data_IF_158198813482
#
_entry.id   IF_158198813482
#
_cell.length_a   1.000
_cell.length_b   1.000
_cell.length_c   1.000
_cell.angle_alpha   90.00
_cell.angle_beta   90.00
_cell.angle_gamma   90.00
#
_symmetry.space_group_name_H-M   'P 1'
#
loop_
_entity.id
_entity.type
_entity.pdbx_description
1 polymer ?
#
# COMPACT_ATOMS: atom_id res chain seq x y z
N UNK A 1 -9.56 8.03 8.66
CA UNK A 1 -9.66 8.12 9.88
C UNK A 1 -8.76 9.39 10.53
N UNK A 2 -9.33 10.21 11.49
CA UNK A 2 -8.63 11.46 12.35
C UNK A 2 -7.51 10.77 12.97
N UNK A 3 -5.73 11.42 12.56
CA UNK A 3 -5.24 11.01 13.46
C UNK A 3 -4.80 10.71 14.53
N UNK A 4 -5.90 11.59 15.38
CA UNK A 4 -5.46 11.91 16.88
C UNK A 4 -6.06 10.65 17.51
N UNK A 5 -7.09 10.11 16.82
CA UNK A 5 -8.43 9.16 16.75
C UNK A 5 -7.30 7.61 16.86
N UNK A 6 -6.35 7.55 15.33
CA UNK A 6 -5.82 6.59 15.33
C UNK A 6 -4.60 6.90 16.53
N UNK A 7 -3.64 8.10 16.60
CA UNK A 7 -2.82 7.70 17.44
C UNK A 7 -2.66 6.91 18.88
N UNK A 8 -4.12 7.13 19.41
CA UNK A 8 -4.39 6.72 20.46
C UNK A 8 -4.03 4.76 20.40
N UNK A 9 -4.69 4.04 19.17
CA UNK A 9 -4.43 2.79 18.86
C UNK A 9 -3.08 2.57 18.80
N UNK A 10 -2.48 3.50 17.93
CA UNK A 10 -0.69 3.15 17.43
C UNK A 10 0.16 3.39 18.30
N UNK A 11 -0.48 4.34 19.82
CA UNK A 11 1.00 3.68 20.81
C UNK A 11 0.50 2.72 21.70
N UNK A 12 -0.59 2.03 21.83
CA UNK A 12 -0.54 1.04 22.52
C UNK A 12 -0.02 -0.15 21.77
N UNK A 13 -0.19 -0.47 20.08
CA UNK A 13 0.83 -1.24 19.76
C UNK A 13 2.17 -1.39 19.69
N UNK A 14 2.73 -0.10 19.87
CA UNK A 14 4.15 0.47 19.65
C UNK A 14 4.60 -0.06 21.41
N UNK A 15 3.99 0.12 22.42
CA UNK A 15 3.81 0.03 24.05
C UNK A 15 4.35 -1.67 23.95
N UNK A 16 2.90 -2.37 23.02
CA UNK A 16 2.63 -3.89 23.34
C UNK A 16 3.65 -4.35 22.38
N UNK A 17 4.73 -4.25 21.26
CA UNK A 17 4.82 -5.08 20.21
C UNK A 17 6.65 -4.56 21.10
N UNK A 18 6.66 -3.34 21.64
CA UNK A 18 8.19 -2.73 21.08
C UNK A 18 8.60 -2.23 19.93
N UNK A 19 8.07 -1.80 19.51
CA UNK A 19 7.75 -1.07 18.14
C UNK A 19 8.46 0.47 18.03
N UNK A 20 9.55 1.28 17.39
CA UNK A 20 9.76 2.24 17.84
C UNK A 20 8.93 3.32 16.42
N UNK A 21 8.23 4.52 17.06
CA UNK A 21 7.82 5.42 16.42
C UNK A 21 8.80 6.38 15.70
N UNK A 22 9.97 6.16 16.04
CA UNK A 22 10.99 6.97 15.32
C UNK A 22 11.93 6.34 14.04
N UNK A 23 11.65 5.11 14.02
CA UNK A 23 11.79 4.57 13.08
C UNK A 23 10.38 4.17 12.09
N UNK A 24 9.02 4.07 12.37
CA UNK A 24 8.23 3.87 11.56
C UNK A 24 8.44 5.77 10.74
N UNK A 25 8.30 6.56 11.38
CA UNK A 25 8.69 8.37 11.22
C UNK A 25 10.16 8.50 10.02
N UNK A 26 11.13 7.60 10.12
CA UNK A 26 12.48 7.71 9.48
C UNK A 26 11.72 6.51 8.11
N UNK A 27 11.29 5.42 8.06
CA UNK A 27 10.72 4.64 7.13
C UNK A 27 9.72 6.17 5.94
N UNK A 28 8.73 6.66 6.98
CA UNK A 28 7.86 7.72 6.30
C UNK A 28 8.76 8.94 5.53
N UNK A 29 9.82 9.09 6.03
CA UNK A 29 10.50 10.39 5.19
C UNK A 29 11.38 9.62 4.15
N UNK A 30 11.85 8.32 4.41
CA UNK A 30 12.62 8.21 3.22
C UNK A 30 11.77 7.93 1.82
N UNK A 31 10.23 7.18 1.96
CA UNK A 31 9.31 7.21 1.06
C UNK A 31 8.92 8.49 0.43
N UNK A 32 8.76 9.73 1.33
CA UNK A 32 8.47 10.26 0.56
C UNK A 32 9.46 11.03 -0.53
N UNK A 33 10.83 10.93 0.06
CA UNK A 33 11.80 11.26 -0.69
C UNK A 33 12.54 10.31 -1.98
N UNK A 34 12.15 9.04 -1.85
CA UNK A 34 12.79 7.98 -2.95
C UNK A 34 11.40 7.20 -3.75
N UNK A 35 10.07 7.79 -3.28
CA UNK A 35 8.68 7.33 -4.61
C UNK A 35 8.93 7.88 -5.43
N UNK A 36 9.11 6.82 -6.90
CA UNK A 36 8.96 7.04 -7.95
C UNK A 36 7.16 7.36 -8.40
N UNK A 37 7.36 7.59 -9.78
CA UNK A 37 5.89 7.63 -10.90
C UNK A 37 5.54 9.16 -10.19
N UNK A 38 4.55 9.35 -10.40
CA UNK A 38 3.31 9.96 -10.53
C UNK A 38 3.13 10.38 -9.27
N UNK A 39 3.34 10.74 -7.95
CA UNK A 39 2.68 10.94 -7.02
C UNK A 39 0.99 11.71 -7.11
N UNK A 40 -0.07 10.66 -6.65
CA UNK A 40 -1.41 11.26 -6.96
C UNK A 40 -1.85 11.42 -5.22
N UNK A 41 -3.28 11.94 -5.04
CA UNK A 41 -3.67 12.57 -3.84
C UNK A 41 -4.72 11.16 -3.61
N UNK A 42 -5.31 10.99 -2.42
CA UNK A 42 -6.29 10.38 -2.52
C UNK A 42 -7.85 10.58 -2.89
N UNK A 43 -8.28 11.66 -3.54
CA UNK A 43 -8.92 11.88 -4.63
C UNK A 43 -8.66 11.25 -5.93
N UNK A 44 -7.68 10.44 -6.21
CA UNK A 44 -7.84 9.69 -7.48
C UNK A 44 -7.67 8.57 -6.79
N UNK A 45 -8.04 7.63 -5.84
CA UNK A 45 -8.24 6.56 -5.35
C UNK A 45 -9.67 6.55 -5.31
N UNK A 46 -10.32 7.73 -4.31
CA UNK A 46 -11.60 7.89 -4.55
C UNK A 46 -12.18 7.99 -5.80
N UNK A 47 -11.42 8.22 -6.51
CA UNK A 47 -12.46 8.36 -8.27
C UNK A 47 -12.49 6.91 -8.57
N UNK A 48 -11.94 6.37 -8.49
CA UNK A 48 -11.41 4.63 -9.02
C UNK A 48 -12.88 4.27 -8.32
N UNK A 49 -13.01 3.93 -7.24
CA UNK A 49 -13.87 3.03 -6.01
C UNK A 49 -15.41 3.65 -5.84
N UNK A 50 -15.20 5.15 -6.01
CA UNK A 50 -16.72 5.96 -5.85
C UNK A 50 -18.29 5.24 -6.65
N UNK A 51 -18.94 4.54 -5.82
CA UNK A 51 -19.65 4.21 -6.57
C UNK A 51 -19.92 3.04 -7.25
N UNK A 52 -19.06 2.25 -7.25
CA UNK A 52 -19.21 0.73 -7.63
C UNK A 52 -18.76 0.05 -6.54
N UNK A 53 -18.75 -1.23 -7.05
CA UNK A 53 -18.57 -2.86 -6.12
C UNK A 53 -17.04 -3.22 -6.34
N UNK A 54 -16.16 -3.02 -5.17
CA UNK A 54 -15.10 -3.04 -4.74
C UNK A 54 -14.53 -4.51 -4.07
N UNK A 55 -13.80 -5.35 -4.68
CA UNK A 55 -13.34 -6.31 -4.23
C UNK A 55 -12.08 -6.39 -3.49
N UNK A 56 -11.48 -6.70 -2.00
CA UNK A 56 -10.34 -6.47 -1.83
C UNK A 56 -9.87 -7.61 -1.80
N UNK A 57 -8.57 -8.16 -2.21
CA UNK A 57 -8.22 -9.33 -2.59
C UNK A 57 -6.69 -9.37 -1.89
N UNK A 58 -6.96 -10.01 -0.75
CA UNK A 58 -5.51 -10.98 0.30
C UNK A 58 -4.91 -11.45 -0.23
N UNK A 59 -4.00 -12.33 -0.33
CA UNK A 59 -3.22 -13.54 -0.48
C UNK A 59 -3.65 -14.65 -0.06
N UNK A 60 -4.80 -14.72 0.32
CA UNK A 60 -5.46 -16.30 1.23
C UNK A 60 -4.83 -17.30 -0.35
N UNK A 61 -5.04 -19.01 0.10
CA UNK A 61 -4.51 -20.02 -0.73
C UNK A 61 -5.83 -19.77 -1.40
N UNK A 62 -6.89 -19.77 -1.10
CA UNK A 62 -7.83 -19.61 -2.21
C UNK A 62 -8.35 -18.93 -3.35
N UNK A 63 -7.54 -17.46 -3.30
CA UNK A 63 -7.84 -16.62 -4.43
C UNK A 63 -8.04 -16.90 -5.68
N UNK A 64 -6.86 -18.15 -6.40
CA UNK A 64 -7.06 -18.37 -7.29
C UNK A 64 -8.10 -19.11 -8.08
N UNK A 65 -8.78 -20.15 -7.20
CA UNK A 65 -10.23 -20.46 -7.05
C UNK A 65 -11.63 -19.28 -7.01
N UNK A 66 -11.24 -18.36 -6.85
CA UNK A 66 -12.39 -17.05 -6.71
C UNK A 66 -12.39 -15.91 -7.34
N UNK A 67 -11.57 -15.87 -8.40
CA UNK A 67 -11.31 -15.05 -9.16
C UNK A 67 -12.26 -14.52 -10.20
N UNK A 68 -12.84 -15.67 -10.31
CA UNK A 68 -14.67 -15.32 -11.53
C UNK A 68 -15.39 -14.60 -10.34
N UNK A 69 -15.37 -14.43 -8.80
CA UNK A 69 -16.36 -13.86 -8.25
C UNK A 69 -15.86 -12.34 -7.75
N UNK A 70 -14.53 -11.96 -8.30
CA UNK A 70 -14.05 -10.82 -8.29
C UNK A 70 -14.39 -9.45 -9.27
N UNK A 71 -15.19 -8.34 -8.55
CA UNK A 71 -15.44 -7.08 -9.01
C UNK A 71 -14.89 -6.75 -10.14
N UNK A 72 -15.32 -6.06 -11.30
CA UNK A 72 -14.82 -5.17 -11.98
C UNK A 72 -13.81 -4.21 -11.49
N UNK A 73 -13.79 -3.28 -10.46
CA UNK A 73 -13.29 -3.09 -9.79
C UNK A 73 -12.04 -3.44 -7.99
N UNK A 74 -10.53 -3.88 -8.60
CA UNK A 74 -9.88 -5.23 -7.61
C UNK A 74 -8.86 -3.70 -6.96
N UNK A 75 -8.90 -3.96 -5.47
CA UNK A 75 -8.08 -3.47 -4.64
C UNK A 75 -7.08 -4.54 -4.14
N UNK A 76 -5.76 -4.99 -4.73
CA UNK A 76 -4.85 -6.43 -3.97
C UNK A 76 -4.22 -5.80 -2.97
N UNK A 77 -3.98 -6.67 -2.00
CA UNK A 77 -3.22 -6.42 -0.89
C UNK A 77 -1.77 -7.02 -1.14
N UNK A 78 -0.88 -6.83 -1.12
CA UNK A 78 0.60 -7.02 -1.59
C UNK A 78 0.78 -8.15 -2.54
N UNK A 79 0.91 -9.08 -2.00
CA UNK A 79 1.24 -10.32 -2.87
C UNK A 79 -0.24 -10.97 -3.85
N UNK A 80 -1.09 -10.70 -3.33
CA UNK A 80 -2.71 -10.62 -3.96
C UNK A 80 -2.31 -10.23 -5.71
N UNK A 81 -1.45 -9.59 -5.57
CA UNK A 81 -1.02 -8.54 -6.63
C UNK A 81 -0.55 -10.02 -8.02
N UNK A 82 0.55 -11.00 -7.69
CA UNK A 82 1.01 -11.93 -8.03
C UNK A 82 -0.05 -12.96 -8.78
N UNK A 83 -0.65 -13.10 -7.73
CA UNK A 83 -1.52 -14.32 -8.11
C UNK A 83 -3.02 -13.51 -8.93
N UNK A 84 -3.20 -12.36 -9.00
CA UNK A 84 -4.34 -11.54 -10.07
C UNK A 84 -3.44 -11.39 -11.53
N UNK A 85 -2.18 -11.12 -11.06
CA UNK A 85 -1.70 -10.90 -12.71
C UNK A 85 -1.00 -12.46 -13.02
N UNK A 86 -0.94 -12.92 -12.51
CA UNK A 86 -0.46 -14.58 -13.31
C UNK A 86 -2.02 -14.91 -14.06
N UNK A 87 -2.78 -14.62 -13.79
CA UNK A 87 -4.41 -15.35 -14.56
C UNK A 87 -4.67 -13.87 -15.27
N UNK A 88 -4.30 -12.98 -15.60
CA UNK A 88 -4.64 -12.10 -16.52
C UNK A 88 -5.59 -10.78 -15.67
N UNK A 89 -5.80 -10.77 -14.71
CA UNK A 89 -6.78 -9.64 -13.75
C UNK A 89 -5.63 -8.64 -12.96
N UNK A 90 -6.11 -7.31 -14.15
CA UNK A 90 -5.60 -6.20 -13.20
C UNK A 90 -6.19 -5.51 -12.45
N UNK A 91 -5.55 -5.84 -11.18
CA UNK A 91 -6.41 -4.93 -10.21
C UNK A 91 -5.95 -3.28 -10.33
N UNK A 92 -6.97 -2.49 -10.31
CA UNK A 92 -7.15 -0.81 -10.28
C UNK A 92 -5.70 -0.26 -8.79
N UNK A 93 -6.16 -0.94 -7.96
CA UNK A 93 -5.24 -0.14 -6.75
C UNK A 93 -4.53 -1.32 -6.10
N UNK A 94 -3.37 -1.39 -5.70
CA UNK A 94 -2.17 -2.61 -4.71
C UNK A 94 -1.76 -0.97 -4.16
N UNK A 95 -1.97 -2.23 -2.21
CA UNK A 95 -1.71 -1.51 -1.17
C UNK A 95 -0.81 -2.75 -0.74
N UNK A 96 0.54 -2.23 -0.52
CA UNK A 96 1.66 -2.52 0.44
C UNK A 96 2.05 -1.99 1.24
N UNK A 97 3.24 -2.20 1.46
CA UNK A 97 4.62 -2.51 2.32
C UNK A 97 5.55 -3.20 1.58
N UNK A 98 5.75 -3.46 0.27
CA UNK A 98 7.12 -3.72 -0.09
C UNK A 98 6.92 -5.49 -0.20
N UNK A 99 6.15 -6.39 0.67
CA UNK A 99 6.78 -7.66 0.87
C UNK A 99 6.34 -8.37 -0.53
N UNK A 100 6.92 -9.79 -0.55
CA UNK A 100 6.64 -11.14 -1.26
C UNK A 100 7.34 -10.84 -2.50
N UNK A 101 6.29 -10.59 -3.70
CA UNK A 101 7.47 -10.43 -5.11
C UNK A 101 7.28 -9.02 -5.62
N UNK A 102 7.31 -7.72 -4.76
CA UNK A 102 7.50 -6.74 -5.24
C UNK A 102 7.49 -6.40 -6.63
N UNK A 103 8.26 -7.09 -7.79
CA UNK A 103 8.09 -6.72 -9.15
C UNK A 103 6.91 -6.83 -9.67
N UNK A 104 5.92 -7.89 -9.54
CA UNK A 104 4.75 -7.60 -9.98
C UNK A 104 3.89 -6.98 -9.90
N UNK A 105 4.24 -6.11 -8.45
CA UNK A 105 3.58 -4.71 -7.93
C UNK A 105 4.34 -3.75 -9.01
N UNK A 106 5.52 -3.46 -9.46
CA UNK A 106 5.70 -2.68 -9.87
C UNK A 106 5.43 -3.02 -11.25
N UNK A 107 5.20 -4.03 -11.94
CA UNK A 107 4.64 -4.28 -13.44
C UNK A 107 3.32 -3.88 -13.33
N UNK A 108 2.17 -4.02 -12.26
CA UNK A 108 1.11 -3.46 -12.27
C UNK A 108 0.99 -2.12 -12.05
N UNK A 109 1.83 -1.73 -11.38
CA UNK A 109 1.79 -0.13 -11.30
C UNK A 109 2.20 0.56 -12.84
N UNK A 110 3.19 -0.13 -13.34
CA UNK A 110 3.90 0.58 -14.58
C UNK A 110 2.84 0.40 -15.66
N UNK A 111 1.79 -0.70 -15.53
CA UNK A 111 0.39 -0.63 -16.78
C UNK A 111 -0.84 0.21 -15.70
N UNK A 112 -0.84 0.98 -15.22
CA UNK A 112 -1.83 1.63 -14.49
C UNK A 112 -2.46 1.47 -13.19
N UNK A 113 -2.05 0.44 -12.20
CA UNK A 113 -2.41 0.52 -10.89
C UNK A 113 -1.75 1.34 -10.33
N UNK A 114 -2.90 2.20 -9.61
CA UNK A 114 -1.66 3.17 -8.52
C UNK A 114 -1.55 2.83 -7.18
N UNK A 115 -0.49 2.75 -6.91
CA UNK A 115 0.59 1.64 -6.09
C UNK A 115 0.34 2.65 -4.40
N UNK A 116 -0.17 2.24 -3.42
CA UNK A 116 -0.53 2.72 -2.37
C UNK A 116 0.43 2.30 -1.91
N UNK A 117 1.88 2.62 -1.36
CA UNK A 117 3.19 2.18 -0.95
C UNK A 117 2.84 2.58 0.38
N UNK A 118 3.19 1.75 1.88
CA UNK A 118 3.01 1.63 3.24
C UNK A 118 4.58 1.70 3.90
N UNK A 119 4.77 2.98 5.16
CA UNK A 119 6.15 2.54 5.17
C UNK A 119 5.69 2.78 6.63
N UNK A 120 6.87 1.21 7.32
CA UNK A 120 7.04 1.39 8.71
C UNK A 120 8.62 1.01 8.74
N UNK A 121 9.26 0.66 10.13
CA UNK A 121 10.19 0.85 10.86
C UNK A 121 10.77 0.15 10.28
N UNK A 122 10.32 -1.42 9.80
CA UNK A 122 11.21 -2.91 9.43
C UNK A 122 12.07 -2.67 7.93
N UNK A 123 10.47 -1.88 7.10
CA UNK A 123 10.83 -1.53 5.85
C UNK A 123 11.57 -1.09 4.69
N UNK A 124 12.69 -0.05 5.54
CA UNK A 124 13.37 0.68 5.18
C UNK A 124 14.01 0.12 4.00
N UNK A 125 14.69 -1.06 3.94
CA UNK A 125 16.11 -1.62 3.20
C UNK A 125 14.81 -2.04 1.82
N UNK A 126 13.65 -2.72 1.88
CA UNK A 126 12.49 -2.42 0.83
C UNK A 126 12.33 -1.37 0.41
N UNK A 127 11.84 -0.33 0.58
CA UNK A 127 11.41 1.32 0.58
C UNK A 127 13.22 1.72 -0.33
N UNK A 128 13.86 1.28 -0.14
CA UNK A 128 15.13 1.75 -0.64
C UNK A 128 15.54 1.13 -2.00
N UNK A 129 15.05 -0.16 -2.20
CA UNK A 129 15.46 -1.16 -3.11
C UNK A 129 14.18 -1.12 -4.06
N UNK A 130 13.29 -0.79 -3.98
CA UNK A 130 11.49 -0.74 -4.83
C UNK A 130 11.41 1.05 -5.12
N UNK A 131 11.40 1.70 -4.24
CA UNK A 131 10.25 2.58 -4.49
C UNK A 131 10.75 3.43 -6.14
N UNK A 132 11.84 3.93 -6.02
CA UNK A 132 12.74 4.37 -7.35
C UNK A 132 12.13 4.00 -8.85
N UNK A 133 11.62 2.44 -8.70
CA UNK A 133 11.37 1.68 -10.05
C UNK A 133 9.73 1.81 -10.08
N UNK A 134 8.92 2.27 -9.23
CA UNK A 134 7.66 2.33 -9.66
C UNK A 134 7.28 3.91 -10.47
N UNK A 135 6.62 3.49 -11.69
CA UNK A 135 6.72 4.25 -12.94
C UNK A 135 5.53 5.14 -12.92
N UNK A 136 4.53 4.37 -12.12
CA UNK A 136 2.87 4.66 -12.49
C UNK A 136 2.15 5.44 -11.57
N UNK A 137 0.74 5.57 -11.48
CA UNK A 137 0.79 7.00 -9.92
C UNK A 137 0.94 5.94 -8.54
N UNK A 138 1.28 7.03 -7.81
CA UNK A 138 1.61 6.83 -6.43
C UNK A 138 1.38 7.35 -5.88
N UNK A 139 1.33 6.78 -4.22
CA UNK A 139 0.42 7.31 -2.86
C UNK A 139 1.27 6.98 -1.68
N UNK A 140 1.73 7.61 -1.15
CA UNK A 140 2.63 6.90 0.04
C UNK A 140 1.75 6.96 1.31
N UNK A 141 2.02 6.24 2.52
CA UNK A 141 1.49 6.25 3.43
C UNK A 141 2.58 5.50 4.72
N UNK A 142 1.87 5.90 6.08
CA UNK A 142 2.35 5.54 7.27
C UNK A 142 1.57 5.12 8.14
N UNK A 143 1.91 4.63 9.29
CA UNK A 143 1.28 4.61 10.53
C UNK A 143 1.54 5.41 11.78
N UNK A 144 2.52 6.54 11.31
CA UNK A 144 2.68 7.46 12.05
C UNK A 144 2.40 8.91 11.40
N UNK A 145 2.37 9.54 12.06
CA UNK A 145 1.94 11.05 12.06
C UNK A 145 2.01 11.80 10.52
N UNK A 146 0.97 11.98 9.60
CA UNK A 146 1.32 11.85 8.45
C UNK A 146 1.98 13.77 8.60
N UNK A 147 2.86 13.62 6.96
CA UNK A 147 3.12 15.02 6.40
C UNK A 147 3.54 15.22 5.11
N UNK A 148 3.94 16.01 4.79
CA UNK A 148 4.20 16.58 3.40
C UNK A 148 3.55 16.09 2.47
N UNK A 149 3.55 14.89 1.47
CA UNK A 149 2.68 13.78 0.93
C UNK A 149 2.35 12.50 1.04
N UNK A 150 2.64 12.42 1.93
CA UNK A 150 2.51 11.21 3.18
C UNK A 150 1.07 10.83 3.83
N UNK A 151 0.57 9.87 4.03
CA UNK A 151 -0.92 10.37 4.17
C UNK A 151 -1.19 8.86 5.16
N UNK A 152 -1.89 9.15 6.27
CA UNK A 152 -2.15 8.14 7.29
C UNK A 152 -3.64 8.15 7.14
N UNK A 153 -4.13 6.52 6.78
CA UNK A 153 -5.62 6.83 6.69
C UNK A 153 -6.23 5.57 8.10
N UNK A 154 -5.37 5.34 8.65
CA UNK A 154 -5.46 4.39 9.70
C UNK A 154 -4.65 2.65 9.89
N UNK A 155 -4.76 2.10 10.15
CA UNK A 155 -4.01 0.52 9.93
C UNK A 155 -2.83 0.57 10.43
N UNK A 156 -1.89 -0.62 10.50
CA UNK A 156 -0.82 -0.98 11.01
C UNK A 156 -0.11 -2.22 10.43
N UNK A 157 0.83 -2.25 9.75
CA UNK A 157 1.69 -3.67 9.47
C UNK A 157 3.52 -3.40 10.45
N UNK A 158 3.93 -4.55 10.28
CA UNK A 158 5.60 -4.84 10.98
C UNK A 158 6.21 -5.57 10.09
#
# INVERSE_FOLDING_TARGET
MDFDEWETYYERILEDFGFSRAEDERAARILDETLGGERVSPQAIASVLSGRAVTVAGNAPGLAGELRRLTEVVVAADEATSVLMAHGRMPQVIVTDLDGRVEDQVEANRRGAIAVVHAHGDNIPAIRKWTTRFEGPTLATTQSRPFGRVYNFGGFTD
#
